data_IF_279458468463
#
_entry.id   IF_279458468463
#
_cell.length_a   1.000
_cell.length_b   1.000
_cell.length_c   1.000
_cell.angle_alpha   90.00
_cell.angle_beta   90.00
_cell.angle_gamma   90.00
#
_symmetry.space_group_name_H-M   'P 1'
#
loop_
_entity.id
_entity.type
_entity.pdbx_description
1 polymer ?
#
# COMPACT_ATOMS: atom_id res chain seq x y z
N UNK A 1 -14.04 9.85 8.13
CA UNK A 1 -12.37 9.42 8.30
C UNK A 1 -12.37 8.03 8.20
N UNK A 2 -11.95 7.27 7.36
CA UNK A 2 -11.90 6.43 6.79
C UNK A 2 -11.15 4.99 7.13
N UNK A 3 -12.18 4.31 7.97
CA UNK A 3 -11.27 2.81 8.96
C UNK A 3 -10.72 1.72 7.66
N UNK A 4 -10.22 1.15 8.54
CA UNK A 4 -9.26 -0.65 8.25
C UNK A 4 -10.30 -1.21 8.96
N UNK A 5 -10.53 -2.63 8.22
CA UNK A 5 -11.34 -3.69 8.83
C UNK A 5 -10.49 -4.91 8.28
N UNK A 6 -10.73 -5.66 9.56
CA UNK A 6 -9.76 -6.98 9.36
C UNK A 6 -11.21 -8.12 9.74
N UNK A 7 -11.96 -9.04 8.57
CA UNK A 7 -12.64 -9.74 8.38
C UNK A 7 -11.88 -11.44 8.97
N UNK A 8 -12.63 -12.00 9.93
CA UNK A 8 -12.81 -13.30 9.79
C UNK A 8 -13.95 -14.23 9.95
N UNK A 9 -14.00 -15.57 9.18
CA UNK A 9 -15.53 -15.67 9.36
C UNK A 9 -16.17 -16.00 10.82
N UNK A 10 -15.39 -15.95 12.02
CA UNK A 10 -15.85 -16.31 13.20
C UNK A 10 -16.04 -14.50 13.72
N UNK A 11 -15.67 -13.07 13.24
CA UNK A 11 -15.90 -11.92 13.82
C UNK A 11 -14.91 -11.28 12.86
N UNK A 12 -15.00 -9.91 13.24
CA UNK A 12 -14.22 -8.92 12.93
C UNK A 12 -14.27 -7.98 13.46
N UNK A 13 -12.62 -7.04 13.31
CA UNK A 13 -12.02 -5.89 14.17
C UNK A 13 -11.88 -5.00 13.11
N UNK A 14 -11.47 -3.73 13.52
CA UNK A 14 -11.57 -2.34 13.29
C UNK A 14 -10.34 -1.72 13.77
N UNK A 15 -9.67 -0.66 13.12
CA UNK A 15 -8.71 0.47 13.00
C UNK A 15 -8.98 1.44 12.77
N UNK A 16 -9.16 2.44 13.51
CA UNK A 16 -9.63 3.98 13.12
C UNK A 16 -8.75 4.29 11.82
N UNK A 17 -9.49 5.66 11.33
CA UNK A 17 -8.88 5.68 10.04
C UNK A 17 -7.51 6.39 9.90
N UNK A 18 -7.94 7.22 11.51
CA UNK A 18 -5.74 7.75 11.47
C UNK A 18 -4.80 6.70 11.03
N UNK A 19 -4.73 5.56 11.16
CA UNK A 19 -3.64 5.36 11.42
C UNK A 19 -3.58 4.86 9.70
N UNK A 20 -4.67 4.43 8.71
CA UNK A 20 -3.92 4.61 7.35
C UNK A 20 -3.66 5.93 6.75
N UNK A 21 -3.87 7.43 7.25
CA UNK A 21 -3.08 8.41 7.00
C UNK A 21 -1.74 8.75 7.73
N UNK A 22 -1.73 7.86 8.74
CA UNK A 22 -0.70 8.00 9.82
C UNK A 22 0.67 6.71 8.81
N UNK A 23 0.21 5.62 8.55
CA UNK A 23 1.25 4.42 7.70
C UNK A 23 1.45 5.55 6.39
N UNK A 24 0.69 6.33 5.45
CA UNK A 24 0.84 7.03 4.52
C UNK A 24 2.11 8.01 5.32
N UNK A 25 2.10 8.78 6.02
CA UNK A 25 2.65 9.99 6.46
C UNK A 25 4.32 9.22 6.32
N UNK A 26 3.97 7.89 7.16
CA UNK A 26 5.20 7.72 7.53
C UNK A 26 5.86 6.95 6.30
N UNK A 27 5.90 6.29 5.27
CA UNK A 27 5.79 6.13 4.01
C UNK A 27 6.91 7.41 3.25
N UNK A 28 6.10 8.35 3.05
CA UNK A 28 6.49 9.56 3.08
C UNK A 28 7.43 10.35 3.39
N UNK A 29 7.44 9.79 4.74
CA UNK A 29 8.67 10.73 5.46
C UNK A 29 10.15 9.82 5.38
N UNK A 30 9.92 8.66 5.22
CA UNK A 30 11.35 7.96 4.77
C UNK A 30 11.69 8.17 3.44
N UNK A 31 10.80 7.90 2.16
CA UNK A 31 11.40 8.26 1.02
C UNK A 31 11.88 10.02 1.09
N UNK A 32 11.01 10.92 1.78
CA UNK A 32 12.12 12.47 2.00
C UNK A 32 12.98 12.48 2.65
N UNK A 33 13.00 11.44 3.43
CA UNK A 33 14.21 11.58 4.40
C UNK A 33 15.71 11.17 3.77
N UNK A 34 15.67 10.06 2.75
CA UNK A 34 16.33 9.61 1.95
C UNK A 34 16.72 10.75 0.49
N UNK A 35 15.51 11.02 0.12
CA UNK A 35 15.68 11.81 -0.50
C UNK A 35 16.76 13.51 -0.96
N UNK A 36 16.68 13.64 0.23
CA UNK A 36 17.52 14.82 1.26
C UNK A 36 17.19 16.56 0.16
N UNK A 37 16.31 16.28 -0.05
CA UNK A 37 15.41 17.62 -0.61
C UNK A 37 16.09 18.98 0.01
N UNK A 38 16.52 19.22 1.54
CA UNK A 38 17.38 20.29 1.55
C UNK A 38 18.62 20.27 1.34
N UNK A 39 19.08 19.68 0.63
CA UNK A 39 20.14 19.73 -0.30
C UNK A 39 20.46 20.46 -1.80
N UNK A 40 19.39 21.25 -1.62
CA UNK A 40 19.11 22.07 -3.08
C UNK A 40 19.85 23.36 -2.51
N UNK A 41 20.91 23.99 -3.61
CA UNK A 41 20.98 25.20 -3.47
C UNK A 41 21.31 26.13 -5.01
N UNK A 42 21.07 27.15 -4.74
CA UNK A 42 21.48 28.13 -6.20
C UNK A 42 23.12 27.35 -7.06
N UNK A 43 23.65 27.51 -6.40
CA UNK A 43 25.06 26.74 -6.56
C UNK A 43 25.23 25.38 -6.88
N UNK A 44 24.68 24.65 -6.27
CA UNK A 44 24.61 23.22 -6.29
C UNK A 44 23.16 22.97 -6.42
N UNK A 45 22.73 22.89 -7.72
CA UNK A 45 20.95 22.36 -7.82
C UNK A 45 20.64 20.77 -7.59
N UNK A 46 20.00 20.05 -6.97
CA UNK A 46 19.78 18.73 -6.80
C UNK A 46 19.60 17.99 -7.66
N UNK A 47 20.05 17.17 -7.62
CA UNK A 47 20.14 15.81 -9.03
C UNK A 47 18.46 15.74 -9.50
N UNK A 48 17.35 15.98 -8.57
CA UNK A 48 16.00 15.24 -8.45
C UNK A 48 15.34 15.86 -9.46
N UNK A 49 15.93 17.66 -8.97
CA UNK A 49 15.31 18.31 -10.02
C UNK A 49 14.70 18.23 -11.70
N UNK A 50 15.99 17.06 -11.92
CA UNK A 50 15.71 16.44 -13.86
C UNK A 50 14.40 15.54 -13.86
N UNK A 51 13.97 14.93 -12.76
CA UNK A 51 12.43 14.26 -12.80
C UNK A 51 12.00 14.96 -12.59
N UNK A 52 11.58 16.44 -12.75
CA UNK A 52 10.52 17.04 -12.86
C UNK A 52 10.05 17.41 -14.24
N UNK A 53 8.91 17.64 -14.82
CA UNK A 53 8.71 18.08 -15.96
C UNK A 53 8.96 19.30 -16.30
N UNK A 54 9.95 19.75 -17.43
CA UNK A 54 10.27 21.54 -17.95
C UNK A 54 9.18 22.72 -17.23
N UNK A 55 8.40 21.84 -17.16
CA UNK A 55 7.24 22.77 -17.42
C UNK A 55 6.63 23.08 -15.62
N UNK A 56 7.13 21.96 -15.04
CA UNK A 56 5.84 21.75 -13.83
C UNK A 56 6.97 22.79 -12.72
N UNK A 57 5.90 23.21 -12.01
CA UNK A 57 6.23 24.70 -11.50
C UNK A 57 7.11 24.82 -9.85
N UNK A 58 7.81 23.38 -9.80
CA UNK A 58 8.83 23.71 -9.07
C UNK A 58 9.92 23.80 -9.81
N UNK A 59 10.32 23.94 -10.90
CA UNK A 59 11.34 24.31 -11.86
C UNK A 59 11.49 25.73 -11.97
N UNK A 60 10.69 26.52 -11.29
CA UNK A 60 10.82 27.80 -11.11
C UNK A 60 11.53 28.44 -9.13
N UNK A 61 12.04 27.45 -8.71
CA UNK A 61 12.32 27.63 -7.28
C UNK A 61 13.50 27.46 -7.51
N UNK A 62 14.32 27.58 -6.18
CA UNK A 62 15.76 27.32 -5.71
C UNK A 62 16.12 27.65 -4.31
N UNK A 63 16.58 26.44 -4.10
CA UNK A 63 17.10 26.04 -2.79
C UNK A 63 16.13 25.55 -1.66
N UNK A 64 16.03 25.95 -0.30
CA UNK A 64 14.93 25.58 0.82
C UNK A 64 13.44 25.78 -0.03
N UNK A 65 12.81 27.15 -0.85
CA UNK A 65 11.65 27.12 -1.88
C UNK A 65 11.66 26.03 -2.61
N UNK A 66 12.30 25.32 -3.66
CA UNK A 66 12.68 24.48 -4.11
C UNK A 66 12.57 23.02 -3.40
N UNK A 67 12.60 22.94 -2.09
CA UNK A 67 12.75 21.85 -1.67
C UNK A 67 11.40 21.46 -0.71
N UNK A 68 10.83 22.95 -0.48
CA UNK A 68 9.28 22.61 -0.06
C UNK A 68 8.43 22.59 -0.75
N UNK A 69 8.30 23.24 -2.39
CA UNK A 69 7.41 22.93 -3.35
C UNK A 69 7.79 21.44 -3.94
N UNK A 70 9.23 20.81 -3.96
CA UNK A 70 9.16 19.42 -4.39
C UNK A 70 8.73 18.26 -3.30
N UNK A 71 8.67 18.75 -1.88
CA UNK A 71 7.93 17.81 -1.00
C UNK A 71 6.57 17.50 -1.10
N UNK A 72 5.89 19.07 -1.30
CA UNK A 72 4.78 19.06 -1.85
C UNK A 72 4.15 18.67 -2.88
N UNK A 73 5.23 18.51 -3.91
CA UNK A 73 5.05 17.95 -5.36
C UNK A 73 5.03 16.45 -5.28
N UNK A 74 5.66 16.05 -4.20
CA UNK A 74 6.24 14.18 -4.19
C UNK A 74 4.76 13.80 -3.37
N UNK A 75 4.56 14.36 -2.23
CA UNK A 75 3.54 14.02 -1.02
C UNK A 75 2.16 14.46 -1.36
N UNK A 76 1.48 15.24 -2.57
CA UNK A 76 0.16 15.55 -3.05
C UNK A 76 0.04 14.70 -4.35
N UNK A 77 0.57 13.40 -4.99
CA UNK A 77 0.78 13.18 -5.82
C UNK A 77 0.66 14.21 -6.71
N UNK A 78 1.42 15.67 -6.83
CA UNK A 78 1.27 16.60 -7.40
C UNK A 78 1.75 16.90 -8.50
N UNK A 79 2.39 15.70 -9.06
CA UNK A 79 3.02 16.42 -11.00
C UNK A 79 1.42 15.83 -10.98
N UNK A 80 1.13 17.21 -11.83
CA UNK A 80 -0.35 17.25 -12.56
C UNK A 80 -0.74 16.51 -13.80
N UNK A 81 0.11 15.65 -14.41
CA UNK A 81 0.43 14.43 -15.47
C UNK A 81 -0.52 13.56 -14.51
N UNK A 82 -0.97 12.80 -15.02
CA UNK A 82 -1.39 11.73 -14.11
C UNK A 82 -0.64 10.28 -15.47
N UNK A 83 0.58 10.87 -16.10
CA UNK A 83 1.29 9.67 -16.73
C UNK A 83 2.40 10.26 -16.03
N UNK A 84 2.77 10.80 -15.42
CA UNK A 84 4.05 11.31 -14.58
C UNK A 84 4.09 9.72 -13.98
N UNK A 85 5.73 9.48 -14.58
CA UNK A 85 6.13 7.99 -13.69
C UNK A 85 7.86 8.60 -13.98
N UNK A 86 8.75 8.36 -12.38
CA UNK A 86 9.82 8.03 -12.84
C UNK A 86 10.41 7.03 -13.20
N UNK A 87 11.05 7.53 -14.52
CA UNK A 87 12.40 6.32 -15.14
C UNK A 87 13.60 6.30 -14.91
N UNK A 88 13.51 4.88 -13.95
CA UNK A 88 15.13 4.81 -12.97
C UNK A 88 15.39 3.74 -14.16
N UNK A 89 16.46 4.22 -14.93
CA UNK A 89 16.69 3.49 -16.24
C UNK A 89 15.81 2.33 -16.94
N UNK A 90 15.59 1.37 -17.01
CA UNK A 90 13.77 0.19 -17.71
C UNK A 90 13.10 0.32 -16.90
N UNK A 91 13.00 0.63 -15.40
CA UNK A 91 12.21 0.55 -14.77
C UNK A 91 11.51 2.06 -14.55
N UNK A 92 10.18 1.91 -14.15
CA UNK A 92 8.73 2.84 -14.14
C UNK A 92 8.33 2.81 -12.72
N UNK A 93 8.62 3.95 -11.98
CA UNK A 93 7.72 4.46 -11.01
C UNK A 93 6.79 5.46 -10.55
N UNK A 94 6.00 5.46 -9.65
CA UNK A 94 5.78 7.31 -9.02
C UNK A 94 6.31 6.80 -7.94
N UNK A 95 5.79 8.25 -7.10
CA UNK A 95 7.25 8.70 -6.05
C UNK A 95 5.74 8.04 -4.84
N UNK A 96 4.92 7.66 -4.65
CA UNK A 96 4.02 6.82 -3.72
C UNK A 96 4.71 5.81 -3.85
N UNK A 97 4.16 4.82 -4.71
CA UNK A 97 5.06 3.31 -4.54
C UNK A 97 6.62 3.24 -4.54
N UNK A 98 7.37 4.22 -4.95
CA UNK A 98 8.48 4.70 -4.69
C UNK A 98 8.53 4.55 -2.56
N UNK A 99 7.78 5.54 -2.03
CA UNK A 99 7.56 5.53 -1.07
C UNK A 99 7.39 4.05 -0.01
N UNK A 100 6.28 3.52 -0.50
CA UNK A 100 6.24 2.07 0.10
C UNK A 100 7.29 0.88 0.07
N UNK A 101 7.70 1.19 -1.08
CA UNK A 101 9.51 0.27 -1.47
C UNK A 101 10.17 0.85 -0.60
N UNK A 102 10.36 1.94 -0.26
CA UNK A 102 11.40 2.64 0.75
C UNK A 102 11.12 2.18 2.03
N UNK A 103 9.54 2.10 2.16
CA UNK A 103 9.57 1.81 3.65
C UNK A 103 9.70 0.38 3.96
N UNK A 104 9.82 -0.47 3.10
CA UNK A 104 10.04 -2.00 2.95
C UNK A 104 11.49 -2.19 2.95
N UNK A 105 12.05 -1.36 2.18
CA UNK A 105 13.46 -2.04 2.25
C UNK A 105 14.44 -1.59 3.59
N UNK A 106 14.02 -0.23 3.80
CA UNK A 106 14.43 0.04 4.92
C UNK A 106 13.84 -0.20 6.57
N UNK A 107 12.65 -0.72 6.44
CA UNK A 107 11.55 -0.88 7.78
C UNK A 107 11.81 -2.36 8.31
N UNK A 108 11.65 -2.03 9.51
CA UNK A 108 11.59 -3.50 10.18
C UNK A 108 10.17 -4.04 10.44
N UNK A 109 9.84 -5.57 10.25
CA UNK A 109 8.71 -5.86 10.00
C UNK A 109 7.38 -4.99 10.05
N UNK A 110 6.99 -4.28 11.14
CA UNK A 110 5.88 -3.18 11.73
C UNK A 110 6.14 -1.97 10.61
N UNK A 111 6.68 -1.45 10.38
CA UNK A 111 7.22 -0.38 8.95
C UNK A 111 6.58 -1.23 7.70
N UNK A 112 6.94 -2.18 7.38
CA UNK A 112 6.65 -2.97 6.32
C UNK A 112 5.21 -3.91 6.06
N UNK A 113 4.93 -3.74 7.39
CA UNK A 113 3.76 -3.86 7.50
C UNK A 113 2.48 -2.44 7.13
N UNK A 114 2.86 -1.70 8.03
CA UNK A 114 2.07 -0.41 7.56
C UNK A 114 2.03 -0.06 6.08
N UNK A 115 3.42 -0.73 5.30
CA UNK A 115 3.30 -0.20 3.92
C UNK A 115 2.21 -0.72 3.52
N UNK A 116 2.14 -2.25 3.70
CA UNK A 116 1.57 -3.35 3.19
C UNK A 116 0.15 -2.71 3.19
N UNK A 117 -0.37 -2.33 4.91
CA UNK A 117 -1.32 -2.73 4.64
C UNK A 117 -2.09 -1.57 4.30
N UNK A 118 -1.05 -0.09 4.22
CA UNK A 118 -1.23 1.14 3.27
C UNK A 118 -1.78 1.15 1.83
N UNK A 119 -0.92 0.72 0.93
CA UNK A 119 -0.78 0.14 0.03
C UNK A 119 -1.70 -0.97 -0.96
N UNK A 120 -2.29 -2.03 0.28
CA UNK A 120 -3.03 -2.79 -0.31
C UNK A 120 -4.43 -3.28 0.52
N UNK A 121 -4.82 -2.37 1.47
CA UNK A 121 -5.94 -2.19 1.74
C UNK A 121 -7.24 -2.34 1.08
N UNK A 122 -7.30 -1.72 -0.06
CA UNK A 122 -8.09 -1.59 -0.82
C UNK A 122 -8.13 -2.70 -1.88
N UNK A 123 -7.43 -3.66 -1.95
CA UNK A 123 -6.89 -5.26 -2.48
C UNK A 123 -7.26 -6.34 -1.88
N UNK A 124 -7.81 -5.76 -0.52
CA UNK A 124 -8.56 -7.16 0.44
C UNK A 124 -7.13 -8.05 0.79
N UNK A 125 -5.96 -7.29 0.96
CA UNK A 125 -4.85 -8.43 1.56
C UNK A 125 -5.10 -9.01 2.37
N UNK A 126 -4.94 -10.08 2.39
CA UNK A 126 -4.94 -11.26 4.04
C UNK A 126 -4.41 -12.06 4.28
N UNK A 127 -4.52 -12.79 5.41
CA UNK A 127 -3.63 -13.81 5.91
C UNK A 127 -4.25 -15.04 6.13
N UNK A 128 -3.62 -16.34 5.65
CA UNK A 128 -4.10 -17.75 5.90
C UNK A 128 -4.03 -17.88 7.29
N UNK A 129 -4.68 -18.79 8.10
CA UNK A 129 -5.23 -19.59 9.50
C UNK A 129 -3.80 -19.50 10.11
N UNK A 130 -2.78 -20.16 9.33
CA UNK A 130 -1.48 -20.53 10.11
C UNK A 130 -0.48 -18.90 10.19
N UNK A 131 -0.54 -18.83 9.62
CA UNK A 131 0.36 -17.18 9.75
C UNK A 131 -0.84 -15.89 10.59
N UNK A 132 -2.23 -16.09 10.87
CA UNK A 132 -2.22 -15.50 12.18
C UNK A 132 -1.36 -14.68 12.99
N UNK A 133 -1.11 -15.84 14.10
CA UNK A 133 -0.03 -14.99 14.87
C UNK A 133 0.82 -14.63 14.66
N UNK A 134 2.11 -15.28 13.72
CA UNK A 134 2.76 -14.13 13.23
C UNK A 134 2.91 -12.87 13.05
N UNK A 135 1.33 -12.28 12.48
CA UNK A 135 0.88 -11.01 11.91
C UNK A 135 0.42 -10.46 13.49
N UNK A 136 -0.29 -10.82 13.93
CA UNK A 136 -0.95 -10.69 15.03
C UNK A 136 0.95 -10.12 16.17
N UNK A 137 2.22 -11.10 16.11
CA UNK A 137 3.35 -10.22 16.82
C UNK A 137 4.03 -9.24 16.37
N UNK A 138 4.27 -8.93 14.45
CA UNK A 138 4.38 -8.08 13.99
C UNK A 138 3.38 -6.71 14.06
N UNK A 139 1.95 -6.78 14.28
CA UNK A 139 1.58 -5.87 14.83
C UNK A 139 1.48 -5.30 16.27
N UNK A 140 2.22 -6.47 17.14
CA UNK A 140 2.05 -6.14 18.49
C UNK A 140 3.40 -5.47 18.97
N UNK A 141 4.51 -5.96 18.31
CA UNK A 141 5.76 -5.55 18.20
C UNK A 141 6.05 -3.72 17.60
N UNK A 142 4.51 -3.56 16.75
CA UNK A 142 4.31 -2.40 16.16
C UNK A 142 4.37 -1.26 17.43
N UNK A 143 3.23 -2.06 17.96
CA UNK A 143 2.37 -0.87 19.44
C UNK A 143 3.46 -0.86 20.27
N UNK A 144 4.23 -1.39 20.27
CA UNK A 144 5.20 -1.75 21.69
C UNK A 144 6.43 -0.30 21.37
N UNK A 145 6.71 -0.18 19.74
CA UNK A 145 7.58 0.27 19.81
C UNK A 145 6.92 1.77 19.33
N UNK A 146 5.92 1.80 19.32
CA UNK A 146 5.27 3.44 19.12
C UNK A 146 5.34 3.49 17.60
N UNK A 147 5.17 2.52 17.09
CA UNK A 147 5.17 2.98 15.41
C UNK A 147 3.35 2.50 14.99
N UNK A 148 2.82 1.58 15.80
CA UNK A 148 0.88 1.99 15.57
C UNK A 148 0.70 2.26 16.57
N UNK A 149 -0.01 3.44 16.59
CA UNK A 149 -0.35 4.36 17.40
C UNK A 149 -1.30 3.59 18.49
N UNK A 150 -1.15 4.13 19.88
CA UNK A 150 -2.12 3.53 20.74
C UNK A 150 -3.86 3.57 20.81
N UNK A 151 -4.66 2.72 21.53
CA UNK A 151 -6.12 3.51 21.41
C UNK A 151 -6.74 3.45 20.01
N UNK A 152 -6.04 2.73 18.80
CA UNK A 152 -6.96 2.69 17.69
C UNK A 152 -7.55 1.73 17.10
N UNK A 153 -7.62 0.53 18.14
CA UNK A 153 -8.18 -0.31 17.76
C UNK A 153 -7.19 -2.10 17.78
N UNK A 154 -5.81 -1.85 17.24
CA UNK A 154 -5.01 -2.74 17.26
C UNK A 154 -4.63 -4.20 18.37
N UNK A 155 -5.41 -3.55 19.25
CA UNK A 155 -5.56 -4.47 20.38
C UNK A 155 -6.79 -5.67 19.95
N UNK A 156 -8.04 -4.82 19.47
CA UNK A 156 -8.83 -5.57 19.00
C UNK A 156 -8.25 -6.76 17.59
N UNK A 157 -7.30 -6.53 17.03
CA UNK A 157 -6.93 -7.02 15.82
C UNK A 157 -6.16 -8.16 16.24
N UNK A 158 -5.04 -7.75 16.91
CA UNK A 158 -4.37 -8.67 17.95
C UNK A 158 -4.91 -9.87 18.48
N UNK A 159 -6.45 -9.60 19.21
CA UNK A 159 -7.05 -10.69 19.94
C UNK A 159 -8.01 -11.46 19.05
N UNK A 160 -8.39 -10.75 17.48
CA UNK A 160 -8.77 -11.54 16.75
C UNK A 160 -7.86 -12.08 15.64
N UNK A 161 -6.76 -12.29 16.03
CA UNK A 161 -5.28 -13.02 14.62
C UNK A 161 -5.27 -14.22 15.57
N UNK A 162 -4.99 -13.67 17.20
CA UNK A 162 -4.99 -14.93 18.41
C UNK A 162 -6.01 -15.86 18.38
N UNK A 163 -7.39 -15.42 18.32
CA UNK A 163 -8.53 -16.11 18.64
C UNK A 163 -8.80 -17.67 18.13
N UNK A 164 -8.02 -17.62 16.53
CA UNK A 164 -8.12 -18.79 15.97
C UNK A 164 -6.76 -18.90 15.10
N UNK A 165 -6.39 -20.38 15.04
CA UNK A 165 -5.22 -20.77 13.72
C UNK A 165 -6.35 -21.33 12.33
N UNK A 166 -7.50 -20.71 12.13
CA UNK A 166 -7.96 -21.91 11.08
C UNK A 166 -8.82 -20.35 10.41
N UNK A 167 -8.93 -20.63 8.88
CA UNK A 167 -9.41 -19.79 8.49
C UNK A 167 -8.30 -18.22 8.10
N UNK A 168 -8.96 -17.81 6.85
CA UNK A 168 -8.15 -16.56 6.59
C UNK A 168 -8.38 -15.38 7.48
N UNK A 169 -7.62 -14.19 7.61
CA UNK A 169 -8.43 -13.01 8.05
C UNK A 169 -8.00 -11.90 7.02
N UNK A 170 -9.49 -10.99 6.36
CA UNK A 170 -8.95 -10.38 5.01
C UNK A 170 -9.35 -9.36 5.57
N UNK A 171 -8.21 -8.14 5.12
CA UNK A 171 -8.78 -6.61 5.33
C UNK A 171 -9.61 -5.76 4.13
N UNK A 172 -10.34 -4.74 4.98
CA UNK A 172 -10.72 -3.74 3.84
C UNK A 172 -10.44 -2.51 4.37
N UNK A 173 -10.59 -1.40 3.68
CA UNK A 173 -10.83 -0.40 4.22
C UNK A 173 -12.52 0.34 3.96
N UNK A 174 -13.18 1.20 4.36
CA UNK A 174 -14.37 2.16 4.67
C UNK A 174 -14.81 2.76 4.23
N UNK A 175 -14.39 2.32 2.61
CA UNK A 175 -14.50 3.70 1.38
C UNK A 175 -14.42 2.48 0.50
N UNK A 176 -13.82 1.69 0.07
CA UNK A 176 -14.23 0.80 -1.00
C UNK A 176 -15.11 -0.32 -0.54
N UNK A 177 -15.92 -1.10 -1.47
CA UNK A 177 -16.73 -2.10 -1.16
C UNK A 177 -15.71 -3.42 0.02
N UNK A 178 -16.90 -3.60 0.99
CA UNK A 178 -16.27 -4.53 2.23
C UNK A 178 -15.96 -6.26 1.65
N UNK A 179 -15.29 -6.74 2.52
CA UNK A 179 -15.57 -8.09 2.27
C UNK A 179 -16.75 -8.56 2.94
N UNK A 180 -16.93 -10.06 2.63
CA UNK A 180 -16.77 -10.44 0.88
C UNK A 180 -17.51 -9.51 -0.21
N UNK A 181 -16.62 -9.49 -1.12
CA UNK A 181 -16.29 -8.70 -2.42
C UNK A 181 -17.24 -9.25 -3.76
N UNK A 182 -18.52 -9.09 -4.25
CA UNK A 182 -18.91 -9.77 -5.40
C UNK A 182 -18.18 -9.18 -6.34
N UNK A 183 -17.61 -8.15 -6.71
CA UNK A 183 -16.89 -7.61 -7.90
C UNK A 183 -15.63 -8.38 -8.25
N UNK A 184 -14.63 -8.83 -6.84
CA UNK A 184 -13.69 -9.89 -7.39
C UNK A 184 -13.95 -11.08 -7.66
N UNK A 185 -15.17 -11.83 -6.83
CA UNK A 185 -16.02 -13.15 -7.41
C UNK A 185 -15.84 -12.94 -9.24
N UNK A 186 -16.48 -11.98 -9.54
CA UNK A 186 -16.75 -11.54 -10.65
C UNK A 186 -16.00 -11.95 -11.60
N UNK A 187 -15.05 -10.43 -11.20
CA UNK A 187 -13.93 -10.16 -12.05
C UNK A 187 -13.03 -11.92 -12.09
N UNK A 188 -12.49 -12.70 -10.99
CA UNK A 188 -11.86 -13.91 -11.26
C UNK A 188 -12.34 -15.07 -11.28
N UNK A 189 -14.14 -15.29 -11.59
CA UNK A 189 -14.64 -16.00 -13.23
C UNK A 189 -14.75 -17.12 -11.57
N UNK A 190 -14.83 -16.87 -10.62
CA UNK A 190 -15.58 -17.40 -9.17
C UNK A 190 -16.94 -17.45 -9.19
N UNK A 191 -17.74 -17.32 -9.52
CA UNK A 191 -18.97 -16.71 -9.57
C UNK A 191 -19.43 -16.00 -10.59
N UNK A 192 -20.55 -16.17 -10.70
CA UNK A 192 -21.72 -15.83 -11.66
C UNK A 192 -22.97 -15.35 -11.69
N UNK A 193 -23.69 -14.16 -11.89
CA UNK A 193 -25.03 -14.46 -11.69
C UNK A 193 -26.03 -15.00 -12.39
N UNK A 194 -27.17 -15.36 -11.97
CA UNK A 194 -27.69 -16.18 -13.08
C UNK A 194 -28.31 -15.10 -14.14
N UNK A 195 -28.22 -15.99 -14.82
CA UNK A 195 -28.58 -15.75 -16.71
C UNK A 195 -29.62 -15.01 -17.01
N UNK A 196 -30.44 -15.10 -15.92
CA UNK A 196 -32.41 -14.44 -15.65
C UNK A 196 -32.26 -12.88 -15.16
N UNK A 197 -31.30 -12.72 -14.23
CA UNK A 197 -31.21 -11.19 -13.65
C UNK A 197 -31.13 -10.14 -14.82
N UNK A 198 -31.85 -9.31 -14.14
CA UNK A 198 -31.69 -8.04 -15.32
C UNK A 198 -30.35 -7.04 -14.40
N UNK A 199 -29.79 -5.93 -14.55
CA UNK A 199 -28.86 -5.77 -14.00
C UNK A 199 -29.49 -5.00 -12.67
N UNK A 200 -30.46 -4.77 -12.14
CA UNK A 200 -31.10 -4.44 -10.93
C UNK A 200 -31.19 -5.11 -10.00
N UNK A 201 -31.12 -6.60 -10.78
CA UNK A 201 -31.47 -8.24 -9.93
C UNK A 201 -30.18 -8.93 -9.49
N UNK A 202 -29.23 -8.54 -10.37
CA UNK A 202 -28.00 -8.95 -10.36
C UNK A 202 -27.18 -9.20 -8.96
N UNK A 203 -27.30 -7.47 -7.70
CA UNK A 203 -26.88 -7.34 -7.06
C UNK A 203 -27.70 -8.26 -6.04
N UNK A 204 -28.59 -8.23 -6.08
CA UNK A 204 -29.54 -8.83 -5.00
C UNK A 204 -29.29 -10.23 -5.00
N UNK A 205 -28.87 -11.25 -6.34
CA UNK A 205 -28.43 -12.74 -5.77
C UNK A 205 -27.59 -12.72 -5.23
N UNK A 206 -26.07 -11.84 -4.75
CA UNK A 206 -25.11 -11.98 -4.47
C UNK A 206 -25.57 -11.80 -3.08
N UNK A 207 -26.47 -10.78 -2.58
CA UNK A 207 -26.79 -10.79 -1.40
C UNK A 207 -27.77 -11.70 -0.50
N UNK A 208 -28.26 -12.67 -1.36
CA UNK A 208 -29.53 -13.03 -1.85
C UNK A 208 -28.11 -14.91 -0.65
N UNK A 209 -27.31 -14.94 -1.51
CA UNK A 209 -26.53 -16.44 -0.93
C UNK A 209 -26.13 -16.41 0.54
N UNK A 210 -26.27 -17.81 1.02
CA UNK A 210 -25.26 -17.68 2.48
C UNK A 210 -24.33 -16.93 2.50
N UNK A 211 -24.06 -15.93 3.45
CA UNK A 211 -22.51 -15.75 4.26
C UNK A 211 -21.72 -16.84 3.55
N UNK A 212 -21.64 -17.55 4.14
CA UNK A 212 -20.61 -18.74 3.95
C UNK A 212 -19.95 -18.98 2.67
N UNK A 213 -21.33 -19.07 1.56
CA UNK A 213 -20.74 -18.97 0.55
C UNK A 213 -19.94 -17.73 -0.36
N UNK A 214 -20.75 -16.48 0.11
CA UNK A 214 -19.93 -15.13 -0.71
C UNK A 214 -18.74 -15.30 0.24
N UNK A 215 -18.28 -15.70 1.47
CA UNK A 215 -17.31 -15.97 1.61
C UNK A 215 -16.32 -16.71 0.88
N UNK A 216 -16.71 -17.92 0.70
CA UNK A 216 -16.57 -18.95 0.64
C UNK A 216 -15.69 -18.48 -1.25
N UNK A 217 -16.69 -18.09 -2.07
CA UNK A 217 -16.53 -17.60 -3.84
C UNK A 217 -15.51 -16.16 -3.33
N UNK A 218 -15.65 -15.06 -2.66
CA UNK A 218 -14.43 -14.29 -2.64
C UNK A 218 -13.46 -14.64 -2.06
N UNK A 219 -13.36 -15.57 -0.99
CA UNK A 219 -11.60 -16.19 -0.92
C UNK A 219 -11.22 -16.56 -1.65
N UNK A 220 -11.83 -17.64 -2.62
CA UNK A 220 -11.22 -18.35 -3.65
C UNK A 220 -10.93 -17.87 -4.59
N UNK A 221 -11.47 -16.48 -5.05
CA UNK A 221 -11.11 -15.16 -5.90
C UNK A 221 -9.81 -14.54 -5.55
N UNK A 222 -9.80 -14.45 -4.09
CA UNK A 222 -8.48 -13.56 -3.79
C UNK A 222 -7.45 -14.20 -3.72
N UNK A 223 -7.12 -16.08 -3.79
CA UNK A 223 -6.63 -16.59 -3.39
C UNK A 223 -6.00 -16.91 -5.20
N UNK A 224 -7.04 -16.87 -6.46
CA UNK A 224 -6.42 -16.58 -7.75
C UNK A 224 -5.76 -15.76 -7.78
N UNK A 225 -6.28 -14.42 -7.21
CA UNK A 225 -5.51 -13.20 -7.78
C UNK A 225 -4.26 -13.26 -7.36
N UNK A 226 -3.84 -13.84 -5.89
CA UNK A 226 -2.76 -13.75 -5.35
C UNK A 226 -2.06 -14.96 -6.02
N UNK A 227 -2.37 -15.97 -6.70
CA UNK A 227 -1.36 -16.67 -8.08
C UNK A 227 -1.32 -15.79 -9.37
N UNK A 228 -2.50 -15.53 -9.88
CA UNK A 228 -2.68 -14.92 -11.11
C UNK A 228 -1.58 -14.33 -11.67
N UNK A 229 -1.49 -12.83 -10.61
CA UNK A 229 -1.42 -11.37 -11.02
C UNK A 229 0.32 -11.39 -10.28
N UNK A 230 0.88 -10.14 -10.57
CA UNK A 230 2.34 -9.40 -9.85
C UNK A 230 1.65 -8.77 -8.68
N UNK A 231 0.01 -9.10 -8.18
CA UNK A 231 -0.19 -8.25 -6.86
C UNK A 231 -0.41 -9.30 -6.24
N UNK A 232 0.75 -9.68 -5.59
CA UNK A 232 0.74 -10.50 -4.18
C UNK A 232 0.36 -9.82 -3.10
N UNK A 233 -0.97 -10.35 -2.41
CA UNK A 233 -1.72 -9.58 -1.84
C UNK A 233 -1.41 -10.79 -0.33
N UNK A 234 -1.10 -11.56 -0.49
CA UNK A 234 -0.86 -12.26 1.02
C UNK A 234 0.00 -11.38 1.87
N UNK A 235 -0.46 -11.42 3.09
CA UNK A 235 0.64 -11.43 4.35
C UNK A 235 1.11 -12.49 4.79
N UNK A 236 2.57 -13.07 4.02
CA UNK A 236 3.22 -13.96 4.78
C UNK A 236 4.19 -13.94 5.29
N UNK A 237 5.02 -15.23 5.88
CA UNK A 237 6.85 -15.18 6.34
C UNK A 237 7.61 -15.46 5.13
N UNK A 238 6.90 -16.69 4.35
CA UNK A 238 8.05 -17.14 2.65
C UNK A 238 8.59 -15.48 1.98
N UNK A 239 7.75 -14.79 1.70
CA UNK A 239 8.11 -13.53 0.80
C UNK A 239 8.40 -12.36 1.82
N UNK A 240 7.79 -12.39 2.75
CA UNK A 240 7.91 -10.99 3.55
C UNK A 240 8.86 -10.03 3.63
N UNK A 241 10.17 -10.82 3.59
CA UNK A 241 11.25 -9.87 3.41
C UNK A 241 11.55 -9.65 1.86
N UNK A 242 11.51 -10.19 1.06
CA UNK A 242 11.42 -10.11 -0.59
C UNK A 242 10.72 -9.20 -1.44
N UNK A 243 8.92 -8.87 -0.62
CA UNK A 243 8.28 -8.23 -1.72
C UNK A 243 8.41 -7.03 -1.65
N UNK A 244 8.23 -6.80 -2.75
CA UNK A 244 7.88 -5.31 -2.98
C UNK A 244 6.57 -4.83 -4.05
N UNK A 245 6.65 -3.35 -4.59
CA UNK A 245 5.65 -3.32 -4.92
C UNK A 245 5.93 -3.07 -6.58
N UNK A 246 5.42 -2.84 -7.79
CA UNK A 246 5.63 -2.56 -8.93
C UNK A 246 7.16 -3.16 -8.91
N UNK A 247 7.79 -2.44 -9.58
CA UNK A 247 9.57 -2.83 -10.23
C UNK A 247 10.15 -2.73 -8.99
N UNK A 248 9.47 -2.30 -8.10
CA UNK A 248 10.52 -2.13 -6.65
C UNK A 248 11.75 -1.39 -6.65
N UNK A 249 11.03 -0.09 -7.93
CA UNK A 249 12.18 1.48 -7.20
C UNK A 249 11.66 1.83 -6.08
N UNK A 250 12.86 2.02 -5.41
CA UNK A 250 12.91 2.74 -3.71
C UNK A 250 13.60 4.43 -3.68
N UNK A 251 13.75 5.08 -2.70
CA UNK A 251 14.63 6.52 -3.25
C UNK A 251 15.46 5.82 -2.63
N UNK A 252 16.59 5.07 -2.84
CA UNK A 252 17.99 4.96 -3.21
C UNK A 252 18.02 4.31 -4.87
N UNK A 253 17.28 4.23 -5.57
CA UNK A 253 17.45 3.91 -6.54
C UNK A 253 16.95 4.86 -7.35
N UNK A 254 16.53 5.97 -6.71
CA UNK A 254 16.20 7.43 -7.23
C UNK A 254 17.28 7.83 -7.37
N UNK A 255 18.12 8.23 -5.54
CA UNK A 255 19.14 8.96 -5.42
C UNK A 255 20.42 8.72 -6.22
N UNK A 256 20.69 7.25 -6.40
CA UNK A 256 21.72 6.48 -6.73
C UNK A 256 21.75 7.03 -8.82
N UNK A 257 20.52 7.22 -9.61
CA UNK A 257 20.11 7.52 -10.69
C UNK A 257 20.45 8.83 -11.38
N UNK A 258 19.51 9.55 -10.58
CA UNK A 258 19.86 10.74 -10.36
C UNK A 258 21.12 11.93 -10.17
N UNK A 259 21.69 11.22 -9.09
CA UNK A 259 22.83 11.57 -8.77
C UNK A 259 23.99 11.16 -9.97
N UNK A 260 24.22 9.54 -10.43
CA UNK A 260 24.84 9.40 -11.58
C UNK A 260 24.49 9.85 -12.97
N UNK A 261 23.38 10.73 -13.13
CA UNK A 261 23.02 11.84 -14.69
C UNK A 261 24.01 12.87 -14.24
N UNK A 262 23.71 12.79 -12.98
CA UNK A 262 24.30 14.46 -12.64
C UNK A 262 26.05 14.80 -13.12
N UNK A 263 26.83 13.71 -12.64
CA UNK A 263 28.07 13.22 -12.55
C UNK A 263 28.38 13.34 -14.06
N UNK A 264 27.73 12.38 -14.93
CA UNK A 264 27.93 11.99 -16.64
C UNK A 264 27.73 13.49 -16.93
N UNK A 265 27.08 14.50 -16.93
CA UNK A 265 26.72 16.07 -17.76
C UNK A 265 27.81 16.99 -17.27
N UNK A 266 28.60 16.63 -15.84
CA UNK A 266 29.78 17.63 -15.68
C UNK A 266 31.39 17.31 -16.12
N UNK A 267 31.45 16.06 -16.98
CA UNK A 267 32.45 15.82 -17.67
C UNK A 267 32.77 16.04 -18.79
#
# INVERSE_FOLDING_TARGET
MSKLYFYSQSGDAEVYGTERHWFNWLCHKMLLAILDLGSDTESRPHPLRQAFPANHYTTHYYGKEWATNAENAIIAGGISDPDFRLTIGDRKSDFWTAALNTALAIGGDPLKLAARLHGQCELHAFVEGTNRAWLADIIEAGRQRNIFRANTGWESVIELLRSSSEGPVVTSYSVCEQFPNEVIAVEEGVWSPPETANEDEDDDAWYGLPETEQWRFAMDALRIRNQAHDYKIELKPDDWADYHFGDGVSAFDIVAHFNSLAESHSG
#
